data_IF_325419843062
#
_entry.id   IF_325419843062
#
_cell.length_a   1.000
_cell.length_b   1.000
_cell.length_c   1.000
_cell.angle_alpha   90.00
_cell.angle_beta   90.00
_cell.angle_gamma   90.00
#
_symmetry.space_group_name_H-M   'P 1'
#
loop_
_entity.id
_entity.type
_entity.pdbx_description
1 polymer ?
#
# COMPACT_ATOMS: atom_id res chain seq x y z
N UNK A 1 -15.84 4.41 4.13
CA UNK A 1 -15.07 4.36 3.18
C UNK A 1 -14.18 3.55 2.75
N UNK A 2 -14.29 2.68 1.53
CA UNK A 2 -13.03 1.41 1.02
C UNK A 2 -11.61 2.07 1.35
N UNK A 3 -11.27 0.68 1.70
CA UNK A 3 -9.42 0.99 1.45
C UNK A 3 -8.82 -0.01 0.53
N UNK A 4 -7.55 0.64 -0.15
CA UNK A 4 -6.63 -0.34 -1.02
C UNK A 4 -5.83 -1.29 -0.04
N UNK A 5 -5.96 -2.41 0.01
CA UNK A 5 -4.87 -3.26 0.35
C UNK A 5 -3.75 -3.47 -0.58
N UNK A 6 -3.12 -3.01 -0.52
CA UNK A 6 -1.96 -3.61 -1.70
C UNK A 6 -0.42 -3.76 -1.31
N UNK A 7 -0.24 -5.34 -1.29
CA UNK A 7 0.92 -5.65 -1.36
C UNK A 7 2.22 -5.91 -2.43
N UNK A 8 3.60 -5.50 -2.10
CA UNK A 8 4.55 -6.02 -2.69
C UNK A 8 4.90 -7.19 -2.96
N UNK A 9 4.35 -7.39 -4.38
CA UNK A 9 4.55 -9.01 -4.75
C UNK A 9 6.24 -9.06 -5.21
N UNK A 10 6.92 -8.42 -6.12
CA UNK A 10 7.94 -8.16 -6.55
C UNK A 10 8.93 -6.99 -6.23
N UNK A 11 10.15 -7.06 -6.22
CA UNK A 11 10.98 -6.23 -5.64
C UNK A 11 11.36 -4.84 -6.51
N UNK A 12 11.18 -3.34 -5.94
CA UNK A 12 11.71 -2.49 -6.79
C UNK A 12 13.31 -2.30 -7.01
N UNK A 13 13.96 -3.21 -6.63
CA UNK A 13 15.56 -2.88 -7.14
C UNK A 13 15.89 -3.04 -8.73
N UNK A 14 16.48 -1.81 -8.71
CA UNK A 14 16.66 -1.91 -10.33
C UNK A 14 15.77 -1.44 -11.10
N UNK A 15 14.78 -0.87 -10.74
CA UNK A 15 13.67 0.03 -11.38
C UNK A 15 13.90 1.78 -11.22
N UNK A 16 13.63 2.12 -12.04
CA UNK A 16 13.81 3.61 -12.52
C UNK A 16 13.16 4.40 -10.88
N UNK A 17 14.14 5.29 -10.78
CA UNK A 17 14.05 6.19 -9.02
C UNK A 17 12.49 6.53 -9.33
N UNK A 18 12.25 7.21 -10.25
CA UNK A 18 10.84 7.54 -9.93
C UNK A 18 9.68 6.16 -9.42
N UNK A 19 9.63 5.08 -10.17
CA UNK A 19 9.05 3.89 -9.46
C UNK A 19 9.46 3.52 -8.01
N UNK A 20 10.67 3.51 -7.94
CA UNK A 20 10.88 3.52 -6.46
C UNK A 20 10.28 4.86 -5.63
N UNK A 21 10.66 5.78 -5.88
CA UNK A 21 9.81 6.84 -5.20
C UNK A 21 8.19 6.38 -4.74
N UNK A 22 7.37 5.73 -6.12
CA UNK A 22 6.15 5.83 -5.49
C UNK A 22 6.12 4.47 -4.76
N UNK A 23 6.78 3.26 -4.32
CA UNK A 23 6.88 2.70 -3.71
C UNK A 23 7.37 3.35 -2.76
N UNK A 24 8.03 4.04 -1.90
CA UNK A 24 8.89 4.58 -0.80
C UNK A 24 7.67 5.69 -0.68
N UNK A 25 6.87 6.39 -1.38
CA UNK A 25 5.62 7.17 -1.02
C UNK A 25 4.44 6.18 0.02
N UNK A 26 4.04 5.49 -0.78
CA UNK A 26 3.15 4.25 -0.45
C UNK A 26 3.84 3.96 0.82
N UNK A 27 4.65 3.72 1.21
CA UNK A 27 5.35 2.63 2.66
C UNK A 27 5.73 1.04 2.30
N UNK A 28 5.91 1.09 0.54
CA UNK A 28 6.16 -0.22 0.20
C UNK A 28 7.97 -0.70 0.34
N UNK A 29 8.55 -0.65 1.42
CA UNK A 29 10.03 -1.15 1.81
C UNK A 29 10.74 -2.34 1.06
N UNK A 30 9.90 -3.38 1.92
CA UNK A 30 10.25 -4.87 1.31
C UNK A 30 8.98 -5.61 0.93
N UNK A 31 9.44 -6.63 0.09
CA UNK A 31 9.00 -7.48 -0.18
C UNK A 31 7.81 -8.35 0.87
N UNK A 32 6.43 -8.37 0.11
CA UNK A 32 5.51 -8.92 1.21
C UNK A 32 4.94 -8.30 2.21
N UNK A 33 5.37 -7.21 2.37
CA UNK A 33 5.10 -5.92 3.19
C UNK A 33 3.30 -5.84 2.26
N UNK A 34 2.36 -5.68 2.98
CA UNK A 34 1.20 -4.79 3.15
C UNK A 34 0.87 -3.82 3.29
N UNK A 35 0.25 -3.14 3.01
CA UNK A 35 -0.28 -1.34 3.33
C UNK A 35 -1.59 -1.28 2.98
N UNK A 36 -2.23 -0.34 3.94
CA UNK A 36 -3.79 -0.06 3.45
C UNK A 36 -3.66 2.10 3.01
N UNK A 37 -4.09 2.15 1.99
CA UNK A 37 -4.51 3.44 1.87
C UNK A 37 -6.34 3.60 1.74
N UNK A 38 -6.50 4.82 2.20
CA UNK A 38 -8.34 4.93 1.24
C UNK A 38 -8.27 5.21 0.35
N UNK A 39 -9.41 4.79 0.03
CA UNK A 39 -9.81 4.76 -1.54
C UNK A 39 -9.87 6.04 -2.68
N UNK A 40 -8.91 6.67 -3.33
CA UNK A 40 -8.87 8.07 -3.70
C UNK A 40 -7.52 7.91 -5.13
N UNK A 41 -8.54 8.99 -5.67
CA UNK A 41 -7.59 8.74 -7.16
C UNK A 41 -6.48 8.99 -7.33
N UNK A 42 -5.94 9.71 -6.45
CA UNK A 42 -4.11 9.98 -6.37
C UNK A 42 -3.45 8.69 -5.53
N UNK A 43 -4.42 7.66 -4.83
CA UNK A 43 -3.33 6.57 -4.57
C UNK A 43 -3.86 5.52 -5.55
N UNK A 44 -4.54 5.36 -6.64
CA UNK A 44 -5.06 5.04 -7.74
C UNK A 44 -4.02 4.85 -8.70
N UNK A 45 -3.69 6.76 -9.06
CA UNK A 45 -2.76 6.76 -10.22
C UNK A 45 -1.48 6.27 -9.69
N UNK A 46 -1.28 6.50 -8.14
CA UNK A 46 0.34 6.01 -7.68
C UNK A 46 0.11 4.35 -7.66
N UNK A 47 -0.56 4.03 -7.25
CA UNK A 47 -0.57 2.51 -7.66
C UNK A 47 -0.76 1.98 -9.61
N UNK A 48 -1.56 2.79 -10.25
CA UNK A 48 -1.27 2.58 -11.82
C UNK A 48 0.26 2.61 -12.22
N UNK A 49 1.03 3.56 -11.65
CA UNK A 49 2.13 3.61 -12.17
C UNK A 49 3.32 2.36 -11.22
N UNK A 50 3.05 1.52 -10.66
CA UNK A 50 3.80 0.11 -9.83
C UNK A 50 2.88 -1.10 -9.89
N UNK A 51 1.90 -0.98 -10.90
CA UNK A 51 0.60 -1.63 -11.34
C UNK A 51 1.66 -3.55 -11.13
N UNK A 52 2.81 -3.60 -11.77
CA UNK A 52 3.81 -4.82 -11.95
C UNK A 52 4.06 -5.72 -10.95
N UNK A 53 4.59 -4.26 -10.01
CA UNK A 53 5.07 -4.73 -8.53
C UNK A 53 4.01 -5.59 -7.80
N UNK A 54 3.05 -5.25 -7.38
CA UNK A 54 1.78 -5.31 -6.53
C UNK A 54 0.78 -6.10 -7.07
N UNK A 55 0.09 -6.77 -5.92
CA UNK A 55 -0.91 -6.98 -5.78
C UNK A 55 -2.20 -6.08 -5.08
N UNK A 56 -3.20 -5.73 -5.93
CA UNK A 56 -4.17 -4.80 -5.32
C UNK A 56 -5.53 -5.52 -4.98
N UNK A 57 -6.52 -5.41 -3.83
CA UNK A 57 -7.11 -5.71 -3.21
C UNK A 57 -8.09 -3.81 -2.61
N UNK A 58 -9.66 -4.07 -3.39
CA UNK A 58 -10.48 -3.36 -2.47
C UNK A 58 -10.92 -3.91 -1.30
N UNK A 59 -11.20 -3.64 0.01
CA UNK A 59 -11.67 -3.63 1.18
C UNK A 59 -12.21 -3.02 2.04
N UNK A 60 -13.45 -3.21 2.62
CA UNK A 60 -14.21 -1.85 3.70
C UNK A 60 -13.31 -1.67 4.99
N UNK A 61 -12.55 -2.30 5.78
CA UNK A 61 -11.68 -1.99 6.21
C UNK A 61 -9.95 -2.02 6.15
N UNK A 62 -9.44 -1.39 6.89
CA UNK A 62 -7.93 -2.32 6.98
C UNK A 62 -7.72 -2.64 8.00
N UNK A 63 -6.34 -3.82 8.06
CA UNK A 63 -6.53 -4.62 8.98
C UNK A 63 -5.11 -3.74 10.10
N UNK A 64 -5.27 -4.37 10.85
CA UNK A 64 -4.11 -3.73 11.95
C UNK A 64 -2.86 -4.86 11.88
N UNK A 65 -2.09 -4.41 12.23
CA UNK A 65 -0.53 -5.41 12.83
C UNK A 65 -1.29 -7.19 13.49
N UNK A 66 -1.80 -6.85 14.58
CA UNK A 66 -2.24 -7.79 15.36
C UNK A 66 -3.24 -8.71 14.61
N UNK A 67 -4.01 -8.29 14.05
CA UNK A 67 -4.95 -8.94 12.97
C UNK A 67 -4.91 -9.63 11.99
N UNK A 68 -3.41 -9.89 11.44
CA UNK A 68 -2.67 -10.63 10.52
C UNK A 68 -2.42 -11.52 11.22
N UNK A 69 -1.94 -12.91 10.12
CA UNK A 69 -1.71 -14.26 10.66
C UNK A 69 -0.11 -13.77 10.17
N UNK A 70 0.59 -14.71 11.03
CA UNK A 70 2.07 -14.38 11.27
C UNK A 70 3.08 -14.17 9.62
N UNK A 71 3.61 -13.16 9.98
CA UNK A 71 4.50 -13.40 8.49
C UNK A 71 4.29 -12.31 7.36
N UNK A 72 2.97 -11.40 7.59
CA UNK A 72 2.68 -10.19 6.84
C UNK A 72 3.40 -9.06 7.73
N UNK A 73 4.13 -8.28 7.17
CA UNK A 73 4.34 -6.63 7.74
C UNK A 73 3.18 -5.90 7.34
N UNK A 74 2.62 -5.23 7.93
CA UNK A 74 1.74 -4.14 7.88
C UNK A 74 2.46 -2.53 7.95
N UNK A 75 2.94 -2.01 7.17
CA UNK A 75 3.41 -0.34 7.54
C UNK A 75 2.19 0.47 7.18
N UNK A 76 1.83 1.00 8.59
CA UNK A 76 0.83 2.07 8.56
C UNK A 76 -0.63 2.01 8.14
N UNK A 77 -1.28 2.66 8.80
CA UNK A 77 -2.66 2.87 8.92
C UNK A 77 -2.64 4.58 8.10
N UNK A 78 -2.79 5.20 6.75
CA UNK A 78 -2.78 6.11 6.86
C UNK A 78 -4.13 7.10 6.91
N UNK A 79 -4.30 7.22 7.89
CA UNK A 79 -5.22 8.11 8.29
C UNK A 79 -6.03 8.90 7.14
N UNK A 80 -6.85 8.99 6.46
CA UNK A 80 -7.40 10.49 5.23
C UNK A 80 -6.86 11.70 6.30
N UNK A 81 -6.67 12.37 6.03
CA UNK A 81 -6.40 13.98 7.43
C UNK A 81 -7.31 14.84 6.65
N UNK A 82 -8.23 14.39 7.86
CA UNK A 82 -9.76 15.05 8.15
C UNK A 82 -10.81 14.09 8.52
N UNK A 83 -10.45 12.81 8.94
CA UNK A 83 -11.55 11.74 9.43
C UNK A 83 -11.73 12.01 11.06
N UNK A 84 -12.13 13.13 11.70
CA UNK A 84 -12.23 12.94 12.47
C UNK A 84 -12.37 14.21 13.26
N UNK A 85 -13.75 14.65 12.93
CA UNK A 85 -14.29 15.72 13.96
C UNK A 85 -15.43 14.65 14.48
#
# INVERSE_FOLDING_TARGET
MPYFRITLMRSGIGMPQKTQGVLHALGLRKRMTTVYHPVSQSVAGQIMRIKELVDVKEVEYPKTKEQMPYGIKVLTLVAPSGAYN
#
